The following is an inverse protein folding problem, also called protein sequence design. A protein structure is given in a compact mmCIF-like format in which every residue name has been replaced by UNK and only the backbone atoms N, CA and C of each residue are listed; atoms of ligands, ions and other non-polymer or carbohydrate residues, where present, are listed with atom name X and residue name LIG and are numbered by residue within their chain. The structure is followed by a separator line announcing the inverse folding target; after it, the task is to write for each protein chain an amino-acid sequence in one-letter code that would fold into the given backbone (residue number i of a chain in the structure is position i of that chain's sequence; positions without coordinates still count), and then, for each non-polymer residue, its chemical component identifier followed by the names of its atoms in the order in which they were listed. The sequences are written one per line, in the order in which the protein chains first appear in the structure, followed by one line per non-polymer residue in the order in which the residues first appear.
data_IF_154706572799
#
_entry.id   IF_154706572799
#
_cell.length_a   1.000
_cell.length_b   1.000
_cell.length_c   1.000
_cell.angle_alpha   90.00
_cell.angle_beta   90.00
_cell.angle_gamma   90.00
#
_symmetry.space_group_name_H-M   'P 1'
#
loop_
_entity.id
_entity.type
_entity.pdbx_description
1 polymer ?
#
# COMPACT_ATOMS: atom_id res chain seq x y z
N UNK A 1 33.29 10.14 6.29
CA UNK A 1 32.97 10.61 7.23
C UNK A 1 33.68 9.95 8.67
N UNK A 2 34.04 10.83 9.49
CA UNK A 2 34.55 10.28 10.57
C UNK A 2 33.62 10.05 11.86
N UNK A 3 33.51 8.85 12.55
CA UNK A 3 32.55 8.36 13.18
C UNK A 3 32.30 9.22 14.41
N UNK A 4 33.52 10.37 14.57
CA UNK A 4 33.12 11.33 15.86
C UNK A 4 32.54 12.64 15.77
N UNK A 5 32.19 13.00 14.45
CA UNK A 5 31.34 14.00 13.38
C UNK A 5 29.53 13.30 13.40
N UNK A 6 29.48 11.86 13.46
CA UNK A 6 28.22 11.67 13.03
C UNK A 6 26.77 11.56 14.34
N UNK A 7 26.10 11.97 13.81
CA UNK A 7 25.12 12.42 14.98
C UNK A 7 24.50 10.64 14.42
N UNK A 8 24.41 9.42 15.30
CA UNK A 8 23.22 8.07 15.10
C UNK A 8 23.54 7.90 16.45
N UNK A 9 22.43 8.72 17.33
CA UNK A 9 21.79 8.12 18.45
C UNK A 9 22.01 6.99 19.07
N UNK A 10 23.08 6.11 19.06
CA UNK A 10 22.70 4.52 19.40
C UNK A 10 22.08 4.38 20.99
N UNK A 11 22.10 3.14 21.33
CA UNK A 11 20.75 2.73 22.26
C UNK A 11 21.07 1.45 22.55
N UNK A 12 21.38 1.06 23.94
CA UNK A 12 22.21 -0.24 24.54
C UNK A 12 20.73 -1.03 24.31
N UNK A 13 20.39 -0.03 25.63
CA UNK A 13 18.60 -1.05 25.40
C UNK A 13 17.59 -0.80 24.60
N UNK A 14 16.38 -2.04 24.63
CA UNK A 14 15.52 -2.00 23.77
C UNK A 14 14.53 -1.44 23.94
N UNK A 15 14.33 0.09 22.87
CA UNK A 15 13.15 1.02 22.44
C UNK A 15 12.19 0.49 23.17
N UNK A 16 11.43 1.61 24.06
CA UNK A 16 9.75 1.05 24.75
C UNK A 16 9.06 2.11 23.87
N UNK A 17 7.96 1.00 23.35
CA UNK A 17 7.00 1.47 22.51
C UNK A 17 6.75 1.08 21.00
N UNK A 18 8.33 0.26 20.86
CA UNK A 18 8.79 -0.14 19.50
C UNK A 18 8.51 -1.47 19.88
N UNK A 19 7.18 -1.87 18.45
CA UNK A 19 6.97 -3.79 19.27
C UNK A 19 8.07 -4.76 17.65
N UNK A 20 8.23 -4.27 16.69
CA UNK A 20 8.27 -4.60 15.66
C UNK A 20 9.94 -4.83 15.76
N UNK A 21 10.82 -6.14 15.61
CA UNK A 21 11.96 -6.25 15.52
C UNK A 21 12.65 -5.83 14.62
N UNK A 22 12.59 -5.07 13.50
CA UNK A 22 13.26 -4.42 12.36
C UNK A 22 13.51 -3.08 12.88
N UNK A 23 12.25 -2.69 13.17
CA UNK A 23 12.47 -0.88 13.70
C UNK A 23 13.28 -0.90 14.82
N UNK A 24 13.09 -2.08 15.70
CA UNK A 24 14.00 -2.04 17.14
C UNK A 24 15.73 -1.77 16.18
N UNK A 25 15.47 -2.99 15.60
CA UNK A 25 17.04 -2.64 15.20
C UNK A 25 17.41 -1.34 14.77
N UNK A 26 16.72 -0.53 14.03
CA UNK A 26 16.89 0.72 12.79
C UNK A 26 16.97 2.08 14.55
N UNK A 27 16.30 1.71 15.40
CA UNK A 27 16.04 2.83 16.54
C UNK A 27 17.41 1.68 17.06
N UNK A 28 17.96 1.11 17.43
CA UNK A 28 18.77 1.09 18.29
C UNK A 28 19.98 1.50 17.49
N UNK A 29 20.27 1.30 16.44
CA UNK A 29 21.56 1.40 15.33
C UNK A 29 21.16 2.89 15.38
N UNK A 30 20.79 3.53 16.12
CA UNK A 30 20.82 5.54 15.46
C UNK A 30 20.47 5.65 13.95
N UNK A 31 19.43 4.66 13.62
CA UNK A 31 19.01 5.18 11.87
C UNK A 31 17.97 5.85 11.79
N UNK A 32 17.21 5.28 13.28
CA UNK A 32 15.70 6.25 12.61
C UNK A 32 15.14 6.45 14.10
N UNK A 33 14.48 7.81 14.57
CA UNK A 33 13.85 8.07 15.55
C UNK A 33 12.24 7.30 15.55
N UNK A 34 11.61 6.81 16.40
CA UNK A 34 10.18 6.80 16.10
C UNK A 34 9.64 6.81 17.61
N UNK A 35 9.04 8.28 17.69
CA UNK A 35 8.36 8.89 18.67
C UNK A 35 7.02 8.51 18.60
N UNK A 36 6.40 7.44 18.60
CA UNK A 36 4.84 7.07 19.34
C UNK A 36 4.33 7.51 18.36
N UNK A 37 4.28 8.24 17.32
CA UNK A 37 3.56 8.77 16.21
C UNK A 37 3.57 7.50 15.13
N UNK A 38 2.33 6.95 14.99
CA UNK A 38 1.89 6.23 13.93
C UNK A 38 2.87 6.88 12.39
N UNK A 39 3.08 6.57 11.29
CA UNK A 39 3.20 6.41 10.09
C UNK A 39 4.77 7.35 10.25
N UNK A 40 5.54 8.10 10.86
CA UNK A 40 6.37 9.68 10.60
C UNK A 40 7.68 8.81 11.39
N UNK A 41 8.37 8.19 10.54
CA UNK A 41 9.90 8.33 11.19
C UNK A 41 10.82 9.49 11.26
N UNK A 42 11.70 9.50 11.88
CA UNK A 42 12.75 10.61 11.47
C UNK A 42 14.22 9.86 11.48
N UNK A 43 14.41 10.03 10.19
CA UNK A 43 15.45 9.77 9.89
C UNK A 43 16.74 10.49 10.16
N UNK A 44 17.73 9.62 10.89
CA UNK A 44 19.10 9.85 11.32
C UNK A 44 19.69 9.94 9.99
N UNK A 45 20.85 10.83 10.18
CA UNK A 45 22.32 10.79 9.24
C UNK A 45 22.77 9.00 8.18
N UNK A 46 22.36 8.52 9.29
CA UNK A 46 22.50 6.88 8.64
C UNK A 46 21.22 6.21 8.08
N UNK A 47 20.01 6.48 8.58
CA UNK A 47 18.92 6.19 7.75
C UNK A 47 18.70 6.97 6.56
N UNK A 48 19.09 8.01 6.54
CA UNK A 48 19.13 8.96 5.49
C UNK A 48 20.23 8.30 4.13
N UNK A 49 21.25 8.11 4.50
CA UNK A 49 22.27 7.27 3.15
C UNK A 49 21.58 5.46 3.44
N UNK A 50 20.99 5.43 4.24
CA UNK A 50 20.68 3.82 4.29
C UNK A 50 18.70 4.10 3.05
N UNK A 51 18.07 5.43 3.63
CA UNK A 51 17.02 5.50 2.25
C UNK A 51 17.33 5.86 0.87
N UNK A 52 18.61 6.43 0.92
CA UNK A 52 18.99 6.54 -0.57
C UNK A 52 19.38 5.84 -0.95
N UNK A 53 19.79 4.85 -0.73
CA UNK A 53 20.99 3.78 -1.02
C UNK A 53 19.01 2.86 -1.85
N UNK A 54 18.33 2.35 -0.50
CA UNK A 54 17.11 1.49 -0.77
C UNK A 54 16.48 2.38 -2.12
N UNK A 55 16.12 3.29 -2.13
CA UNK A 55 15.28 3.93 -2.90
C UNK A 55 15.65 4.42 -3.72
N UNK A 56 17.54 3.71 -4.74
CA UNK A 56 17.96 4.69 -5.94
C UNK A 56 17.12 3.49 -7.08
N UNK A 57 17.15 2.50 -6.84
CA UNK A 57 16.31 1.43 -7.63
C UNK A 57 14.98 1.80 -7.87
N UNK A 58 14.02 2.11 -7.10
CA UNK A 58 12.81 2.81 -7.46
C UNK A 58 12.91 4.16 -8.21
N UNK A 59 13.60 4.84 -8.01
CA UNK A 59 13.70 6.26 -8.70
C UNK A 59 14.42 5.94 -9.98
N UNK A 60 15.86 4.70 -10.13
CA UNK A 60 15.97 5.03 -11.73
C UNK A 60 14.97 4.36 -12.83
N UNK A 61 14.21 3.67 -11.91
CA UNK A 61 13.00 2.69 -12.89
C UNK A 61 11.87 3.74 -13.24
N UNK A 62 11.82 4.63 -12.34
CA UNK A 62 10.81 5.96 -12.52
C UNK A 62 11.53 7.14 -13.73
N UNK A 63 12.75 7.13 -13.46
CA UNK A 63 13.43 8.17 -14.58
C UNK A 63 13.00 7.26 -15.89
N UNK A 64 13.63 5.96 -16.17
CA UNK A 64 13.52 5.04 -16.88
C UNK A 64 12.04 4.82 -17.39
N UNK A 65 10.98 5.27 -16.53
CA UNK A 65 9.66 4.62 -17.09
C UNK A 65 9.14 6.36 -17.65
N UNK A 66 10.01 7.28 -17.55
CA UNK A 66 9.39 8.65 -18.69
C UNK A 66 8.86 10.03 -17.33
N UNK A 67 9.46 9.64 -15.72
CA UNK A 67 9.08 10.35 -14.84
C UNK A 67 10.27 11.65 -14.92
N UNK A 68 9.68 12.50 -14.53
CA UNK A 68 10.37 13.52 -14.36
C UNK A 68 10.38 14.18 -12.76
N UNK A 69 11.33 14.81 -12.15
CA UNK A 69 11.39 15.26 -10.89
C UNK A 69 10.47 16.76 -10.54
N UNK A 70 9.47 17.06 -9.82
CA UNK A 70 9.08 17.97 -9.68
C UNK A 70 8.48 17.90 -8.00
N UNK A 71 9.04 19.67 -7.65
CA UNK A 71 8.75 19.77 -6.08
C UNK A 71 7.90 21.05 -5.91
N UNK A 72 6.39 20.41 -5.39
CA UNK A 72 4.73 20.84 -5.14
C UNK A 72 4.56 20.46 -4.24
N UNK A 73 3.97 21.41 -3.10
CA UNK A 73 3.24 20.95 -2.32
C UNK A 73 1.60 20.22 -2.90
N UNK A 74 1.48 18.70 -1.85
CA UNK A 74 0.06 18.18 -2.17
C UNK A 74 -0.07 18.14 -3.70
N UNK A 75 1.06 17.42 -4.40
CA UNK A 75 1.27 17.05 -5.82
C UNK A 75 -0.03 16.85 -6.67
N UNK A 76 -0.54 15.81 -5.87
CA UNK A 76 -2.16 15.04 -6.25
C UNK A 76 -3.17 16.09 -6.80
N UNK A 77 -3.34 17.14 -5.25
CA UNK A 77 -3.93 18.35 -5.76
C UNK A 77 -3.75 19.33 -6.60
N UNK A 78 -2.31 19.85 -5.99
CA UNK A 78 -2.21 20.80 -7.31
C UNK A 78 -1.25 20.74 -8.71
N UNK A 79 -1.14 19.51 -8.97
CA UNK A 79 -0.75 19.06 -10.48
C UNK A 79 -1.41 19.64 -11.58
N UNK A 80 -3.20 19.46 -11.35
CA UNK A 80 -3.84 20.00 -12.23
C UNK A 80 -4.00 21.23 -13.04
N UNK A 81 -4.04 22.42 -11.43
CA UNK A 81 -3.67 23.21 -11.15
C UNK A 81 -2.65 24.61 -11.91
N UNK A 82 -1.91 23.60 -11.55
CA UNK A 82 0.04 23.80 -12.13
C UNK A 82 -0.08 23.39 -13.76
N UNK A 83 -0.22 21.97 -14.24
CA UNK A 83 -0.26 22.09 -15.42
C UNK A 83 -1.27 22.85 -16.65
N UNK A 84 -2.58 23.34 -15.88
CA UNK A 84 -3.21 24.55 -16.84
C UNK A 84 -2.54 25.49 -17.57
N UNK A 85 -1.82 26.06 -16.45
CA UNK A 85 -0.73 27.33 -16.75
C UNK A 85 -0.17 27.12 -18.14
N UNK A 86 0.29 26.15 -18.55
CA UNK A 86 1.67 25.37 -18.64
C UNK A 86 1.01 24.34 -20.25
N UNK A 87 0.02 23.39 -19.87
CA UNK A 87 -0.46 22.70 -21.15
C UNK A 87 -1.26 22.93 -22.06
N UNK A 88 -0.93 23.18 -22.98
CA UNK A 88 -2.00 24.15 -24.17
C UNK A 88 -2.15 23.12 -25.30
N UNK A 89 -2.11 21.91 -24.94
CA UNK A 89 -2.61 21.03 -25.98
C UNK A 89 -2.42 19.28 -25.84
N UNK A 90 -2.83 18.41 -25.90
CA UNK A 90 -2.38 17.39 -26.01
C UNK A 90 -1.05 16.40 -26.42
N UNK A 91 -0.63 17.37 -27.35
CA UNK A 91 0.88 17.19 -27.67
C UNK A 91 1.74 17.49 -26.40
N UNK A 92 1.32 17.83 -25.06
CA UNK A 92 2.62 17.98 -24.46
C UNK A 92 2.15 17.15 -23.55
N UNK A 93 1.42 15.46 -23.90
CA UNK A 93 1.44 14.75 -22.74
C UNK A 93 2.03 13.35 -23.84
N UNK A 94 2.14 12.33 -23.12
CA UNK A 94 1.84 11.97 -21.36
C UNK A 94 3.14 13.21 -20.37
N UNK A 95 2.56 13.31 -19.30
CA UNK A 95 3.99 14.23 -18.36
C UNK A 95 3.42 13.21 -17.12
N UNK A 96 4.61 12.80 -16.55
CA UNK A 96 4.82 12.06 -15.23
C UNK A 96 5.66 12.66 -14.57
N UNK A 97 5.72 13.13 -13.26
CA UNK A 97 6.18 13.80 -12.22
C UNK A 97 5.79 12.90 -10.94
N UNK A 98 7.42 12.90 -10.05
CA UNK A 98 7.60 12.41 -8.93
C UNK A 98 8.39 13.44 -8.13
N UNK A 99 7.94 12.99 -6.55
CA UNK A 99 8.62 13.90 -5.28
C UNK A 99 9.41 12.49 -4.64
N UNK A 100 10.26 12.95 -4.81
CA UNK A 100 10.77 12.02 -3.41
C UNK A 100 10.90 12.82 -1.78
N UNK A 101 10.22 12.06 -0.93
CA UNK A 101 9.76 12.55 0.60
C UNK A 101 10.39 11.78 1.49
N UNK A 102 10.19 11.63 2.68
CA UNK A 102 11.16 11.24 3.83
C UNK A 102 11.03 9.33 3.74
N UNK A 103 10.14 9.37 3.78
CA UNK A 103 9.72 7.57 3.73
C UNK A 103 8.74 7.27 2.32
N UNK A 104 8.98 8.18 1.19
CA UNK A 104 7.86 7.18 -0.21
C UNK A 104 8.32 8.25 -1.33
N UNK A 105 7.79 7.75 -2.37
CA UNK A 105 7.40 8.57 -3.69
C UNK A 105 6.07 9.11 -3.47
N UNK A 106 5.68 10.51 -3.43
CA UNK A 106 4.37 10.99 -4.19
C UNK A 106 4.75 10.97 -5.60
N UNK A 107 3.74 10.22 -6.57
CA UNK A 107 3.86 10.33 -7.95
C UNK A 107 2.46 10.80 -8.58
N UNK A 108 2.56 11.33 -9.64
CA UNK A 108 1.17 11.82 -10.11
C UNK A 108 1.68 12.15 -11.62
N UNK A 109 0.42 12.44 -12.59
CA UNK A 109 0.53 12.16 -14.13
C UNK A 109 -0.46 13.21 -14.74
N UNK A 110 -0.11 13.47 -15.94
CA UNK A 110 -1.16 13.62 -16.85
C UNK A 110 -0.73 12.71 -18.28
N UNK A 111 -2.65 12.06 -18.92
CA UNK A 111 -2.04 11.14 -20.17
C UNK A 111 -3.04 11.33 -21.01
N UNK A 112 -3.03 11.37 -21.90
CA UNK A 112 -4.18 11.70 -23.17
C UNK A 112 -5.67 10.98 -22.91
N UNK A 113 -5.27 9.93 -22.33
CA UNK A 113 -6.81 9.52 -22.55
C UNK A 113 -7.06 8.31 -20.78
N UNK A 114 -7.76 7.71 -20.40
CA UNK A 114 -8.12 6.44 -19.60
C UNK A 114 -7.47 5.75 -19.72
N UNK A 115 -7.41 4.96 -20.80
CA UNK A 115 -6.66 3.67 -21.33
C UNK A 115 -4.92 3.82 -21.22
N UNK A 116 -4.67 4.95 -21.92
CA UNK A 116 -3.14 5.70 -21.78
C UNK A 116 -2.59 5.74 -20.67
N UNK A 117 -3.79 6.01 -19.56
CA UNK A 117 -3.54 6.02 -18.05
C UNK A 117 -3.33 4.84 -17.42
N UNK A 118 -4.06 3.82 -17.72
CA UNK A 118 -4.22 2.41 -17.11
C UNK A 118 -3.25 1.39 -17.60
N UNK A 119 -3.17 1.54 -19.04
CA UNK A 119 -1.77 0.55 -19.31
C UNK A 119 -0.60 1.38 -18.75
N UNK A 120 -0.37 2.58 -18.89
CA UNK A 120 1.14 3.42 -18.19
C UNK A 120 1.55 2.89 -16.97
N UNK A 121 0.64 2.84 -15.91
CA UNK A 121 0.31 2.36 -14.49
C UNK A 121 0.73 1.22 -14.34
N UNK A 122 -0.16 0.01 -14.99
CA UNK A 122 0.20 -1.23 -15.22
C UNK A 122 2.11 -1.29 -15.72
N UNK A 123 2.17 -0.53 -16.83
CA UNK A 123 3.78 -0.78 -17.06
C UNK A 123 4.30 -0.70 -15.77
N UNK A 124 4.40 0.66 -14.92
CA UNK A 124 5.27 0.77 -14.40
C UNK A 124 5.22 0.08 -13.12
N UNK A 125 3.94 -0.46 -12.68
CA UNK A 125 4.10 -1.47 -11.36
C UNK A 125 5.00 -2.47 -11.98
N UNK A 126 4.77 -2.94 -13.17
CA UNK A 126 5.69 -4.33 -13.75
C UNK A 126 7.32 -3.60 -13.58
N UNK A 127 7.26 -2.89 -13.81
CA UNK A 127 8.59 -2.53 -14.13
C UNK A 127 9.76 -2.33 -12.81
N UNK A 128 8.37 -1.57 -11.68
CA UNK A 128 8.86 -1.80 -10.33
C UNK A 128 8.67 -2.61 -9.44
N UNK A 129 8.29 -3.94 -10.04
CA UNK A 129 7.93 -5.07 -9.59
C UNK A 129 9.24 -5.95 -9.98
N UNK A 130 9.63 -5.98 -11.39
CA UNK A 130 10.85 -6.44 -11.96
C UNK A 130 12.37 -5.52 -11.21
N UNK A 131 12.34 -4.67 -10.86
CA UNK A 131 13.76 -4.14 -10.33
C UNK A 131 13.19 -4.29 -9.32
N UNK A 132 12.55 -4.57 -8.26
CA UNK A 132 12.43 -4.63 -6.43
C UNK A 132 12.90 -6.37 -7.10
N UNK A 133 12.14 -7.23 -7.35
CA UNK A 133 12.90 -8.32 -7.98
C UNK A 133 13.93 -9.29 -8.40
N UNK A 134 15.01 -7.96 -8.71
CA UNK A 134 16.26 -8.37 -9.43
C UNK A 134 17.15 -7.96 -8.71
N UNK A 135 16.75 -7.26 -7.38
CA UNK A 135 17.13 -6.34 -5.88
C UNK A 135 17.19 -7.41 -4.95
N UNK A 136 16.54 -9.01 -5.43
CA UNK A 136 16.37 -9.87 -4.46
C UNK A 136 15.47 -9.84 -3.27
N UNK A 137 14.57 -8.88 -3.51
CA UNK A 137 13.03 -8.79 -2.98
C UNK A 137 11.94 -9.26 -3.22
N UNK A 138 11.38 -9.95 -2.42
CA UNK A 138 9.88 -11.05 -2.90
C UNK A 138 9.02 -9.99 -3.54
N UNK A 139 8.89 -9.51 -4.83
CA UNK A 139 7.75 -8.41 -5.20
C UNK A 139 6.81 -9.13 -5.74
N UNK A 140 5.06 -8.93 -5.21
CA UNK A 140 4.19 -9.50 -5.48
C UNK A 140 3.10 -8.37 -6.16
N UNK A 141 1.86 -8.63 -7.27
CA UNK A 141 0.92 -7.94 -7.90
C UNK A 141 -0.17 -8.37 -7.44
N UNK A 142 -0.59 -7.17 -6.94
CA UNK A 142 -2.19 -7.35 -6.67
C UNK A 142 -3.45 -6.78 -6.65
N UNK A 143 -4.02 -6.58 -6.75
CA UNK A 143 -5.02 -5.82 -6.61
C UNK A 143 -6.51 -5.70 -5.62
N UNK A 144 -6.92 -4.33 -5.58
CA UNK A 144 -8.07 -4.03 -4.18
C UNK A 144 -8.91 -3.07 -5.19
N UNK A 145 -10.33 -3.23 -4.59
CA UNK A 145 -11.41 -2.09 -4.84
C UNK A 145 -11.33 -1.33 -3.53
N UNK A 146 -11.59 0.05 -4.44
CA UNK A 146 -12.22 1.00 -3.27
C UNK A 146 -13.06 1.84 -4.03
N UNK A 147 -13.60 2.69 -2.83
CA UNK A 147 -14.46 3.79 -3.26
C UNK A 147 -14.09 4.63 -4.76
N UNK A 148 -12.78 4.63 -5.03
CA UNK A 148 -12.65 5.72 -6.11
C UNK A 148 -12.53 4.18 -7.29
N UNK A 149 -12.34 2.92 -7.27
CA UNK A 149 -12.70 2.16 -7.80
C UNK A 149 -11.89 1.21 -8.15
N UNK A 150 -10.89 0.59 -9.14
CA UNK A 150 -10.13 -0.65 -9.08
C UNK A 150 -8.46 0.15 -9.03
N UNK A 151 -7.66 -0.37 -7.86
CA UNK A 151 -5.87 0.09 -7.54
C UNK A 151 -5.63 -1.62 -7.58
N UNK A 152 -4.59 -1.35 -8.37
CA UNK A 152 -3.47 -2.19 -9.01
C UNK A 152 -1.92 -1.78 -7.80
N UNK A 153 -1.49 -2.89 -7.26
CA UNK A 153 -0.44 -2.40 -6.04
C UNK A 153 0.76 -3.62 -6.29
N UNK A 154 2.24 -2.99 -6.54
CA UNK A 154 2.76 -4.04 -6.14
C UNK A 154 3.44 -4.15 -4.12
N UNK A 155 3.52 -5.17 -3.53
CA UNK A 155 4.02 -5.59 -2.14
C UNK A 155 4.67 -6.17 -1.89
N UNK A 156 5.66 -5.45 -0.82
CA UNK A 156 6.58 -6.77 -0.39
C UNK A 156 6.15 -7.41 0.56
N UNK A 157 6.35 -8.48 0.91
CA UNK A 157 5.78 -9.46 2.46
C UNK A 157 7.01 -8.82 3.53
N UNK A 158 5.87 -8.53 4.64
CA UNK A 158 6.29 -7.63 5.54
C UNK A 158 5.98 -8.37 6.68
N UNK A 159 5.70 -8.26 7.77
CA UNK A 159 5.48 -8.23 9.03
C UNK A 159 4.49 -7.29 9.55
N UNK A 160 3.04 -7.91 10.11
CA UNK A 160 2.44 -7.39 10.01
C UNK A 160 2.32 -6.45 11.50
N UNK A 161 3.75 -6.01 12.27
CA UNK A 161 3.63 -5.30 13.13
C UNK A 161 4.33 -4.05 12.85
N UNK A 162 4.47 -4.14 11.28
CA UNK A 162 5.00 -2.56 10.87
C UNK A 162 4.30 -1.52 10.75
N UNK A 163 3.92 -0.32 11.06
CA UNK A 163 3.25 0.48 10.89
C UNK A 163 2.77 0.74 9.34
N UNK A 164 3.59 1.04 8.36
CA UNK A 164 3.09 0.58 7.30
C UNK A 164 2.52 -0.79 6.56
N UNK A 165 2.71 -1.59 7.21
CA UNK A 165 2.33 -3.23 6.46
C UNK A 165 0.44 -2.86 6.87
N UNK A 166 0.17 -3.25 5.49
CA UNK A 166 -1.23 -3.73 5.45
C UNK A 166 -1.95 -5.29 5.36
N UNK A 167 -3.22 -5.54 5.99
CA UNK A 167 -3.13 -6.73 6.30
C UNK A 167 -3.47 -7.21 4.30
N UNK A 168 -2.91 -8.26 4.35
CA UNK A 168 -3.23 -8.91 2.95
C UNK A 168 -3.21 -10.52 3.12
N UNK A 169 -3.85 -10.91 2.27
CA UNK A 169 -3.62 -12.55 1.92
C UNK A 169 -2.57 -12.58 0.82
N UNK A 170 -1.86 -13.90 0.70
CA UNK A 170 -1.35 -14.31 -0.53
C UNK A 170 -1.29 -16.09 -0.34
N UNK A 171 -1.52 -16.15 -2.01
CA UNK A 171 -1.74 -17.82 -2.02
C UNK A 171 -0.08 -18.27 -2.36
N UNK A 172 0.36 -19.45 -1.64
CA UNK A 172 1.40 -20.29 -1.47
C UNK A 172 1.99 -21.01 -3.37
N UNK A 173 0.82 -20.80 -3.60
CA UNK A 173 0.64 -22.06 -4.81
C UNK A 173 0.92 -20.74 -6.14
N UNK A 174 0.44 -19.97 -6.30
CA UNK A 174 0.32 -19.17 -7.10
C UNK A 174 1.14 -17.99 -7.24
N UNK A 175 1.87 -17.42 -5.88
CA UNK A 175 1.92 -15.61 -5.77
C UNK A 175 1.19 -15.13 -5.57
N UNK A 176 -0.02 -15.16 -6.34
CA UNK A 176 -1.24 -13.51 -5.99
C UNK A 176 -1.35 -13.02 -4.61
N UNK A 177 -1.47 -12.27 -4.56
CA UNK A 177 -1.16 -11.25 -3.36
C UNK A 177 -3.00 -10.42 -3.69
N UNK A 178 -3.66 -10.08 -2.45
CA UNK A 178 -4.65 -9.63 -2.50
C UNK A 178 -5.08 -8.99 -1.06
N UNK A 179 -6.46 -8.39 -0.72
CA UNK A 179 -6.88 -8.35 0.66
C UNK A 179 -8.29 -8.78 0.53
N UNK A 180 -9.21 -8.40 1.56
CA UNK A 180 -10.67 -8.59 1.72
C UNK A 180 -11.35 -7.74 0.35
N UNK A 181 -10.72 -6.66 -0.04
CA UNK A 181 -11.55 -6.02 -1.02
C UNK A 181 -11.39 -6.44 -2.96
N UNK A 182 -9.96 -7.46 -2.48
CA UNK A 182 -9.55 -7.71 -3.41
C UNK A 182 -10.63 -8.60 -4.75
N UNK A 183 -10.64 -7.86 -5.95
CA UNK A 183 -12.07 -8.64 -6.91
C UNK A 183 -11.95 -9.98 -6.93
N UNK A 184 -13.57 -10.70 -6.81
CA UNK A 184 -13.61 -11.79 -6.97
C UNK A 184 -13.70 -12.38 -8.02
N UNK A 185 -12.73 -12.89 -8.56
CA UNK A 185 -12.83 -13.51 -10.11
C UNK A 185 -13.38 -15.14 -10.21
N UNK A 186 -14.62 -14.99 -10.54
CA UNK A 186 -15.50 -16.73 -10.43
C UNK A 186 -16.96 -16.56 -10.50
N UNK A 187 -17.73 -17.85 -10.48
CA UNK A 187 -18.88 -18.04 -10.34
C UNK A 187 -19.08 -17.72 -8.83
N UNK A 188 -20.05 -16.75 -8.68
CA UNK A 188 -20.53 -16.92 -7.17
C UNK A 188 -21.44 -17.99 -6.78
N UNK A 189 -21.63 -18.81 -6.11
CA UNK A 189 -22.43 -19.90 -5.91
C UNK A 189 -23.82 -18.94 -4.99
N UNK A 190 -24.43 -18.73 -5.96
CA UNK A 190 -25.41 -18.01 -5.75
C UNK A 190 -26.88 -19.17 -5.33
N UNK A 191 -27.25 -18.92 -4.12
CA UNK A 191 -28.43 -19.82 -2.72
C UNK A 191 -29.31 -19.93 -3.89
N UNK A 192 -29.76 -21.34 -4.30
CA UNK A 192 -30.63 -22.31 -5.19
C UNK A 192 -31.73 -22.39 -4.43
N UNK A 193 -31.46 -21.99 -3.34
CA UNK A 193 -33.17 -22.50 -2.91
C UNK A 193 -34.45 -21.75 -3.20
N UNK A 194 -35.90 -22.42 -3.10
CA UNK A 194 -36.81 -21.48 -3.43
C UNK A 194 -36.64 -20.37 -2.44
N UNK A 195 -37.71 -18.78 -3.03
CA UNK A 195 -37.55 -18.03 -2.42
C UNK A 195 -38.71 -18.35 -1.39
N UNK A 196 -38.51 -17.73 -0.21
CA UNK A 196 -39.25 -17.88 0.86
C UNK A 196 -40.43 -17.02 1.56
N UNK A 197 -41.71 -17.23 2.34
CA UNK A 197 -41.71 -15.88 2.90
C UNK A 197 -41.49 -15.44 3.80
N UNK A 198 -40.95 -14.12 3.68
CA UNK A 198 -40.66 -13.20 4.74
C UNK A 198 -41.14 -13.10 6.15
N UNK A 199 -40.78 -13.82 7.17
CA UNK A 199 -41.18 -13.89 8.23
C UNK A 199 -40.18 -13.17 9.66
N UNK A 200 -40.84 -12.35 10.37
CA UNK A 200 -40.51 -11.58 11.73
C UNK A 200 -40.63 -12.42 12.64
N UNK A 201 -39.16 -13.50 13.44
CA UNK A 201 -39.04 -14.33 14.63
C UNK A 201 -38.22 -13.34 15.54
N UNK A 202 -39.24 -13.81 16.61
CA UNK A 202 -38.60 -13.29 18.20
C UNK A 202 -37.25 -14.09 18.50
N UNK A 203 -36.23 -13.31 18.59
CA UNK A 203 -35.06 -13.96 19.21
C UNK A 203 -34.53 -13.58 20.44
N UNK A 204 -35.18 -14.01 21.33
CA UNK A 204 -34.89 -13.38 22.83
C UNK A 204 -33.66 -13.18 23.03
N UNK A 205 -32.38 -12.27 23.57
CA UNK A 205 -31.14 -12.63 23.93
C UNK A 205 -30.67 -12.74 23.34
N UNK A 206 -30.70 -13.11 22.08
CA UNK A 206 -29.63 -13.29 20.82
C UNK A 206 -28.84 -11.89 20.84
N UNK A 207 -27.63 -11.42 20.73
CA UNK A 207 -26.56 -10.56 20.96
C UNK A 207 -25.25 -10.89 19.89
N UNK A 208 -25.33 -12.20 19.77
CA UNK A 208 -24.35 -12.41 18.82
C UNK A 208 -24.81 -13.43 17.59
N UNK A 209 -24.36 -13.31 15.99
CA UNK A 209 -24.49 -14.43 15.14
C UNK A 209 -24.31 -15.71 16.04
N UNK A 210 -23.83 -16.33 16.39
CA UNK A 210 -23.37 -17.73 17.25
C UNK A 210 -24.86 -17.63 18.00
N UNK A 211 -25.13 -16.78 19.10
CA UNK A 211 -26.41 -17.20 19.44
C UNK A 211 -27.75 -16.90 18.90
N UNK A 212 -28.16 -16.36 17.95
CA UNK A 212 -28.99 -16.21 16.63
C UNK A 212 -29.52 -17.70 15.80
N UNK A 213 -27.77 -17.63 15.39
CA UNK A 213 -27.77 -19.31 14.85
C UNK A 213 -27.66 -20.71 15.50
N UNK A 214 -27.74 -20.61 16.51
CA UNK A 214 -27.81 -21.56 17.84
C UNK A 214 -29.91 -21.45 17.73
N UNK A 215 -30.20 -20.37 18.35
CA UNK A 215 -31.74 -20.37 18.39
C UNK A 215 -32.95 -20.70 17.06
N UNK A 216 -32.01 -20.29 15.91
CA UNK A 216 -32.88 -20.64 14.49
C UNK A 216 -32.19 -22.28 14.34
N UNK A 217 -31.87 -22.78 14.61
CA UNK A 217 -31.51 -23.80 14.44
C UNK A 217 -30.09 -23.61 12.92
N UNK A 218 -29.56 -23.18 12.45
CA UNK A 218 -29.38 -22.73 10.96
C UNK A 218 -27.54 -22.40 11.12
N UNK A 219 -26.50 -22.14 9.91
CA UNK A 219 -25.53 -22.05 10.25
C UNK A 219 -25.39 -20.46 9.71
N UNK A 220 -23.98 -20.21 10.35
CA UNK A 220 -23.41 -18.87 10.39
C UNK A 220 -23.44 -18.44 8.47
N UNK A 221 -23.47 -19.23 7.85
CA UNK A 221 -22.93 -19.38 6.24
C UNK A 221 -24.93 -18.43 5.80
N UNK A 222 -25.88 -19.15 6.45
CA UNK A 222 -27.00 -18.86 5.89
C UNK A 222 -27.85 -17.46 7.01
N UNK A 223 -26.41 -16.37 7.80
CA UNK A 223 -27.15 -15.17 8.04
C UNK A 223 -26.40 -14.10 7.42
N UNK A 224 -26.80 -12.89 7.22
CA UNK A 224 -26.34 -12.07 6.93
C UNK A 224 -26.85 -10.72 8.05
N UNK A 225 -25.53 -10.45 8.34
CA UNK A 225 -25.49 -9.51 9.17
C UNK A 225 -24.82 -7.55 8.50
N UNK A 226 -26.32 -7.19 8.69
CA UNK A 226 -26.22 -5.54 8.10
C UNK A 226 -25.49 -4.67 9.68
#
# INVERSE_FOLDING_TARGET
MKMSRLFAPTMKDSPKGVFDPILKRLVRGGYVAAFGLPGKLFLFPLGMRLWNKTSCRVEETLLSSGFQALRIDEMERNLVNLASGFVKSYRHMPLRFYQKDRHGFNMSGLEEDVKSASGSISALLENLRSALSTSGKEALSGQTVSAEGLNKFVALPAQRSLPWAHGGYRCVACHWCGDENSPIHGPVDVYKGLPGIVEVVDTPGADTIAELCRQLGIGADKTLKT
#
